data_IF_661458879825
#
_entry.id   IF_661458879825
#
_cell.length_a   1.000
_cell.length_b   1.000
_cell.length_c   1.000
_cell.angle_alpha   90.00
_cell.angle_beta   90.00
_cell.angle_gamma   90.00
#
_symmetry.space_group_name_H-M   'P 1'
#
loop_
_entity.id
_entity.type
_entity.pdbx_description
1 polymer ?
#
# COMPACT_ATOMS: atom_id res chain seq x y z
N UNK A 1 35.56 47.62 27.80
CA UNK A 1 35.18 47.51 26.23
C UNK A 1 34.71 45.80 25.94
N UNK A 2 34.21 45.45 25.73
CA UNK A 2 33.87 43.77 25.85
C UNK A 2 33.74 43.13 24.33
N UNK A 3 34.57 41.81 24.25
CA UNK A 3 34.52 41.16 23.59
C UNK A 3 33.29 40.72 22.41
N UNK A 4 32.58 40.71 21.76
CA UNK A 4 31.78 39.94 21.44
C UNK A 4 32.05 38.55 21.04
N UNK A 5 31.80 37.48 21.50
CA UNK A 5 31.85 35.62 21.41
C UNK A 5 30.50 35.76 20.15
N UNK A 6 31.35 35.01 18.94
CA UNK A 6 30.75 34.69 18.41
C UNK A 6 29.79 33.15 18.71
N UNK A 7 28.27 33.15 18.60
CA UNK A 7 27.45 31.88 18.71
C UNK A 7 27.52 31.43 17.12
N UNK A 8 28.33 30.47 17.46
CA UNK A 8 28.02 29.67 16.11
C UNK A 8 27.07 28.46 16.35
N UNK A 9 25.84 28.91 15.43
CA UNK A 9 25.21 28.43 14.86
C UNK A 9 24.79 26.79 14.67
N UNK A 10 25.48 26.14 14.93
CA UNK A 10 25.55 24.78 14.85
C UNK A 10 23.96 24.24 14.37
N UNK A 11 23.51 24.63 13.25
CA UNK A 11 22.49 24.06 12.54
C UNK A 11 22.62 22.66 12.76
N UNK A 12 22.56 21.66 13.47
CA UNK A 12 22.40 20.05 13.15
C UNK A 12 21.81 19.78 11.81
N UNK A 13 22.49 19.89 10.47
CA UNK A 13 21.18 19.24 9.49
C UNK A 13 20.92 17.81 9.51
N UNK A 14 20.17 17.28 10.27
CA UNK A 14 20.23 15.52 10.39
C UNK A 14 20.30 15.35 8.67
N UNK A 15 21.11 14.26 8.85
CA UNK A 15 21.45 13.74 7.38
C UNK A 15 20.30 12.46 7.09
N UNK A 16 19.74 12.58 5.64
CA UNK A 16 18.90 11.96 5.65
C UNK A 16 19.09 10.73 5.44
N UNK A 17 18.08 9.94 6.29
CA UNK A 17 18.36 8.30 6.74
C UNK A 17 18.46 7.50 5.11
N UNK A 18 19.64 6.77 5.10
CA UNK A 18 19.25 5.64 3.67
C UNK A 18 17.74 5.44 3.32
N UNK A 19 17.87 5.11 2.14
CA UNK A 19 16.50 4.40 1.85
C UNK A 19 16.26 3.18 2.48
N UNK A 20 15.17 2.41 3.17
CA UNK A 20 15.37 1.15 3.59
C UNK A 20 15.15 0.01 2.32
N UNK A 21 15.60 -1.24 2.96
CA UNK A 21 15.75 -2.06 2.36
C UNK A 21 14.96 -3.10 2.09
N UNK A 22 14.64 -3.56 0.95
CA UNK A 22 13.02 -4.07 0.50
C UNK A 22 13.04 -5.53 0.13
N UNK A 23 12.81 -6.82 0.51
CA UNK A 23 13.48 -7.89 0.30
C UNK A 23 12.02 -8.67 0.28
N UNK A 24 11.40 -9.46 -1.39
CA UNK A 24 11.01 -10.10 -1.39
C UNK A 24 11.04 -11.64 -1.28
N UNK A 25 10.04 -12.56 -0.62
CA UNK A 25 10.12 -13.62 -0.99
C UNK A 25 8.74 -14.14 -1.71
N UNK A 26 8.91 -15.42 -2.29
CA UNK A 26 7.11 -15.68 -3.09
C UNK A 26 7.23 -17.05 -2.88
N UNK A 27 5.69 -17.87 -2.14
CA UNK A 27 5.63 -18.98 -1.84
C UNK A 27 4.42 -19.57 -3.03
N UNK A 28 4.51 -20.93 -3.44
CA UNK A 28 3.22 -21.16 -4.15
C UNK A 28 3.29 -20.58 -5.63
N UNK A 29 1.54 -20.63 -5.93
CA UNK A 29 1.28 -19.99 -7.54
C UNK A 29 0.92 -18.70 -7.22
N UNK A 30 1.25 -17.95 -8.61
CA UNK A 30 0.35 -16.38 -7.88
C UNK A 30 -0.36 -16.19 -9.80
N UNK A 31 -1.11 -15.26 -9.40
CA UNK A 31 -1.83 -14.65 -10.63
C UNK A 31 -0.88 -13.87 -11.35
N UNK A 32 -1.18 -14.18 -12.53
CA UNK A 32 0.10 -13.72 -14.10
C UNK A 32 0.12 -12.10 -14.15
N UNK A 33 -1.40 -12.27 -13.78
CA UNK A 33 -1.42 -10.18 -13.76
C UNK A 33 -1.02 -9.19 -12.82
N UNK A 34 -0.04 -9.99 -11.34
CA UNK A 34 0.35 -9.47 -10.58
C UNK A 34 1.49 -8.52 -10.77
N UNK A 35 2.27 -8.52 -11.65
CA UNK A 35 3.20 -7.48 -12.40
C UNK A 35 2.99 -6.01 -12.79
N UNK A 36 3.45 -5.29 -12.33
CA UNK A 36 2.80 -3.81 -12.58
C UNK A 36 2.83 -2.78 -10.92
N UNK A 37 2.03 -2.00 -11.53
CA UNK A 37 2.04 -0.92 -10.38
C UNK A 37 0.80 -0.60 -9.81
N UNK A 38 0.78 -0.70 -8.70
CA UNK A 38 -0.68 -0.67 -7.70
C UNK A 38 -0.96 0.44 -6.59
N UNK A 39 -2.11 0.82 -6.41
CA UNK A 39 -2.03 1.58 -5.26
C UNK A 39 -3.09 0.60 -4.04
N UNK A 40 -2.34 0.04 -2.94
CA UNK A 40 -3.46 -0.70 -1.69
C UNK A 40 -3.85 0.06 -0.90
N UNK A 41 -5.18 0.20 -0.83
CA UNK A 41 -6.03 0.81 -0.29
C UNK A 41 -6.13 0.18 1.06
N UNK A 42 -6.08 0.22 1.65
CA UNK A 42 -6.20 -0.15 3.15
C UNK A 42 -7.15 0.68 4.07
N UNK A 43 -8.53 -0.25 4.48
CA UNK A 43 -9.64 0.42 5.57
C UNK A 43 -9.58 -0.44 6.49
N UNK A 44 -8.98 0.69 7.65
CA UNK A 44 -8.44 -0.01 9.16
C UNK A 44 -10.27 0.61 9.29
N UNK A 45 -11.38 -0.59 10.17
CA UNK A 45 -12.32 -0.20 11.00
C UNK A 45 -11.58 0.30 12.63
N UNK A 46 -12.47 1.12 12.92
CA UNK A 46 -12.49 1.57 14.04
C UNK A 46 -14.19 1.42 14.47
N UNK A 47 -13.93 1.35 16.06
CA UNK A 47 -15.75 1.86 17.04
C UNK A 47 -16.75 2.56 16.52
N UNK A 48 -17.90 2.13 16.29
CA UNK A 48 -18.96 3.14 16.07
C UNK A 48 -19.01 3.28 14.43
N UNK A 49 -18.22 2.35 13.86
CA UNK A 49 -18.72 2.32 11.64
C UNK A 49 -17.46 3.62 11.45
N UNK A 50 -16.34 3.51 12.37
CA UNK A 50 -15.13 4.50 12.38
C UNK A 50 -14.38 4.10 11.34
N UNK A 51 -13.89 4.72 10.54
CA UNK A 51 -12.65 3.90 9.53
C UNK A 51 -11.42 5.18 9.62
N UNK A 52 -9.86 4.64 9.14
CA UNK A 52 -8.82 5.19 9.01
C UNK A 52 -8.47 4.31 7.68
N UNK A 53 -8.02 5.31 6.59
CA UNK A 53 -7.86 4.99 5.13
C UNK A 53 -5.96 4.56 5.21
N UNK A 54 -5.37 4.13 4.94
CA UNK A 54 -4.03 3.65 4.62
C UNK A 54 -3.98 3.23 3.17
N UNK A 55 -2.90 4.23 1.91
CA UNK A 55 -2.53 3.89 0.90
C UNK A 55 -1.31 3.32 0.97
N UNK A 56 -0.52 2.50 0.21
CA UNK A 56 0.40 2.33 -0.04
C UNK A 56 0.90 2.01 -1.71
N UNK A 57 1.79 2.13 -2.23
CA UNK A 57 2.25 2.09 -3.43
C UNK A 57 3.04 1.04 -3.46
N UNK A 58 2.84 0.42 -4.34
CA UNK A 58 3.63 -1.13 -5.38
C UNK A 58 3.80 -0.77 -6.32
N UNK A 59 5.07 -1.30 -6.44
CA UNK A 59 5.54 -1.50 -7.86
C UNK A 59 6.12 -3.29 -7.51
N UNK A 60 5.34 -3.76 -8.43
CA UNK A 60 5.62 -5.29 -8.73
C UNK A 60 6.21 -5.95 -9.88
N UNK A 61 7.79 -5.98 -9.73
CA UNK A 61 8.52 -6.54 -11.06
C UNK A 61 8.70 -8.10 -10.85
N UNK A 62 8.39 -8.84 -12.75
CA UNK A 62 8.86 -9.75 -12.97
C UNK A 62 10.04 -9.71 -13.99
N UNK A 63 11.20 -10.05 -12.54
CA UNK A 63 12.56 -10.53 -13.57
C UNK A 63 12.59 -11.79 -13.04
N UNK A 64 13.65 -12.47 -12.83
CA UNK A 64 13.99 -13.81 -12.71
C UNK A 64 12.90 -14.54 -11.06
N UNK A 65 12.57 -13.29 -10.36
CA UNK A 65 11.52 -13.73 -9.73
C UNK A 65 10.55 -12.77 -9.25
N UNK A 66 9.87 -13.10 -8.87
CA UNK A 66 8.38 -11.24 -8.29
C UNK A 66 9.21 -11.25 -7.40
N UNK A 67 9.20 -9.60 -7.86
CA UNK A 67 9.54 -8.50 -6.47
C UNK A 67 8.54 -7.77 -6.20
N UNK A 68 8.47 -7.25 -4.82
CA UNK A 68 7.04 -6.02 -5.03
C UNK A 68 8.17 -5.36 -3.78
N UNK A 69 8.02 -3.59 -4.55
CA UNK A 69 8.74 -2.42 -3.76
C UNK A 69 7.89 -1.70 -3.82
N UNK A 70 7.97 -1.83 -2.32
CA UNK A 70 6.96 0.11 -1.65
C UNK A 70 7.53 1.48 -2.52
N UNK A 71 7.25 2.04 -2.73
CA UNK A 71 7.21 3.40 -3.29
C UNK A 71 6.88 4.54 -2.24
N UNK A 72 7.90 4.90 -1.65
CA UNK A 72 7.25 6.04 -0.87
C UNK A 72 7.20 7.69 -1.48
N UNK A 73 6.49 7.57 -1.39
CA UNK A 73 6.04 8.98 -2.24
C UNK A 73 4.39 9.52 -1.35
N UNK A 74 3.68 10.30 -1.15
CA UNK A 74 2.88 11.37 -1.02
C UNK A 74 1.52 10.92 -2.30
N UNK A 75 1.01 10.96 -2.12
CA UNK A 75 -0.32 10.75 -3.15
C UNK A 75 -0.20 12.33 -4.10
N UNK A 76 -0.65 12.41 -5.19
CA UNK A 76 -0.65 13.92 -5.59
C UNK A 76 -1.51 15.03 -5.06
N UNK A 77 -1.08 15.93 -5.04
CA UNK A 77 -1.75 16.97 -3.72
C UNK A 77 -3.49 16.88 -3.12
N UNK A 78 -4.30 16.47 -4.41
CA UNK A 78 -5.19 16.95 -4.07
C UNK A 78 -5.98 15.56 -3.73
N UNK A 79 -5.70 14.34 -3.65
CA UNK A 79 -5.50 13.08 -3.31
C UNK A 79 -5.26 12.68 -2.22
N UNK A 80 -4.02 13.60 -2.02
CA UNK A 80 -3.63 13.48 -0.51
C UNK A 80 -4.65 14.32 0.75
N UNK A 81 -4.81 15.99 0.06
CA UNK A 81 -5.89 16.16 0.71
C UNK A 81 -7.06 15.76 0.99
N UNK A 82 -7.56 15.25 -0.25
CA UNK A 82 -8.73 14.31 0.51
C UNK A 82 -8.78 13.16 1.04
N UNK A 83 -7.38 12.38 1.73
CA UNK A 83 -7.41 11.66 2.13
C UNK A 83 -7.14 12.05 3.69
N UNK A 84 -6.83 13.18 3.66
CA UNK A 84 -6.12 13.53 5.12
C UNK A 84 -7.82 14.16 5.49
N UNK A 85 -8.50 14.85 4.96
CA UNK A 85 -9.47 15.32 5.27
C UNK A 85 -10.77 14.06 5.36
N UNK A 86 -10.52 13.33 4.69
CA UNK A 86 -11.32 11.83 5.24
C UNK A 86 -10.69 11.06 6.40
N UNK A 87 -9.56 11.36 6.74
CA UNK A 87 -8.93 10.70 8.00
C UNK A 87 -9.38 11.35 9.29
N UNK A 88 -9.44 12.75 9.26
CA UNK A 88 -9.78 13.71 10.31
C UNK A 88 -11.20 13.58 10.58
N UNK A 89 -11.66 13.21 9.60
CA UNK A 89 -13.72 12.76 9.90
C UNK A 89 -13.63 11.18 10.05
N UNK A 90 -12.79 10.66 10.24
CA UNK A 90 -12.54 9.41 10.59
C UNK A 90 -13.94 8.24 9.70
N UNK A 91 -13.43 8.58 8.61
CA UNK A 91 -14.24 8.57 6.94
C UNK A 91 -13.41 7.73 6.09
N UNK A 92 -13.95 6.54 5.28
CA UNK A 92 -13.61 5.90 4.60
C UNK A 92 -12.83 7.26 3.39
N UNK A 93 -11.59 6.76 2.63
CA UNK A 93 -11.26 7.68 1.43
C UNK A 93 -11.40 6.22 0.68
N UNK A 94 -11.90 6.85 -1.09
CA UNK A 94 -12.04 5.74 -2.05
C UNK A 94 -11.31 6.74 -3.33
N UNK A 95 -10.21 6.05 -3.63
CA UNK A 95 -9.30 7.07 -5.15
C UNK A 95 -10.41 6.95 -6.24
N UNK A 96 -11.10 7.99 -6.39
CA UNK A 96 -12.18 7.85 -7.99
C UNK A 96 -11.20 7.33 -9.16
N UNK A 97 -11.75 6.78 -10.35
CA UNK A 97 -10.98 6.18 -12.00
C UNK A 97 -10.13 7.87 -11.93
N UNK A 98 -10.48 8.80 -11.61
CA UNK A 98 -9.84 10.16 -12.20
C UNK A 98 -8.83 10.27 -11.28
N UNK A 99 -8.18 10.11 -10.18
CA UNK A 99 -7.50 9.99 -8.80
C UNK A 99 -6.46 9.07 -9.75
N UNK A 100 -6.78 7.74 -9.69
CA UNK A 100 -5.86 6.68 -10.21
C UNK A 100 -4.96 7.32 -11.93
N UNK A 101 -5.97 7.65 -12.42
CA UNK A 101 -5.58 8.38 -13.76
C UNK A 101 -4.37 9.32 -13.42
N UNK A 102 -4.46 10.40 -12.74
CA UNK A 102 -3.54 10.90 -12.03
C UNK A 102 -2.37 10.45 -11.70
N UNK A 103 -2.88 9.59 -10.83
CA UNK A 103 -1.41 8.91 -9.96
C UNK A 103 -0.44 8.31 -11.15
N UNK A 104 -1.45 7.13 -12.06
CA UNK A 104 -0.31 6.73 -13.34
C UNK A 104 -0.36 7.54 -13.61
N UNK A 105 -0.16 9.09 -14.12
CA UNK A 105 0.44 10.09 -14.89
C UNK A 105 1.61 10.70 -14.33
N UNK A 106 1.62 11.10 -13.10
CA UNK A 106 2.63 11.42 -11.88
C UNK A 106 3.49 10.70 -11.30
N UNK A 107 3.33 9.18 -11.93
CA UNK A 107 3.76 8.21 -11.10
C UNK A 107 5.31 8.34 -11.17
N UNK A 108 5.98 8.41 -11.91
CA UNK A 108 7.69 8.62 -12.35
C UNK A 108 8.23 9.92 -11.58
N UNK A 109 7.28 10.67 -11.23
CA UNK A 109 7.50 12.31 -10.95
C UNK A 109 7.39 12.32 -9.59
N UNK A 110 6.11 11.87 -8.82
CA UNK A 110 6.40 11.42 -7.48
C UNK A 110 7.53 12.16 -6.68
N UNK A 111 7.42 12.97 -5.74
CA UNK A 111 8.71 12.95 -4.54
C UNK A 111 9.05 11.94 -3.83
N UNK A 112 10.08 11.86 -3.45
CA UNK A 112 10.26 10.52 -2.98
C UNK A 112 10.23 11.50 -1.22
N UNK A 113 9.44 10.47 -0.08
CA UNK A 113 9.43 10.64 1.32
C UNK A 113 10.05 9.65 1.97
N UNK A 114 10.71 10.17 3.18
CA UNK A 114 11.64 9.29 4.32
C UNK A 114 10.58 8.64 4.96
N UNK A 115 10.57 7.46 4.84
CA UNK A 115 9.50 6.67 5.68
C UNK A 115 9.94 6.51 7.22
N UNK A 116 11.16 6.78 7.61
CA UNK A 116 11.79 6.51 8.76
C UNK A 116 12.07 5.03 9.16
N UNK A 117 12.17 4.21 8.29
CA UNK A 117 12.56 2.86 8.04
C UNK A 117 13.76 2.17 8.28
N UNK A 118 14.02 1.23 8.30
CA UNK A 118 15.14 0.22 8.29
C UNK A 118 15.09 -0.32 7.00
N UNK A 119 13.72 -1.35 7.43
CA UNK A 119 13.51 -2.57 6.37
C UNK A 119 11.91 -3.01 6.13
N UNK A 120 11.73 -3.68 4.73
CA UNK A 120 10.91 -4.21 4.64
C UNK A 120 11.15 -5.81 4.18
N UNK A 121 10.37 -6.66 4.83
CA UNK A 121 10.59 -7.96 4.37
C UNK A 121 8.78 -8.39 3.98
N UNK A 122 9.04 -8.45 2.84
CA UNK A 122 7.32 -8.82 1.94
C UNK A 122 7.58 -10.55 1.60
N UNK A 123 6.62 -11.12 2.09
CA UNK A 123 6.05 -12.39 1.28
C UNK A 123 5.14 -11.84 0.48
N UNK A 124 4.94 -12.99 -0.44
CA UNK A 124 3.70 -12.72 -1.60
C UNK A 124 3.23 -14.21 -1.46
N UNK A 125 2.17 -14.87 -1.17
CA UNK A 125 2.40 -16.16 -0.78
C UNK A 125 0.71 -16.63 -1.98
N UNK A 126 0.61 -17.33 -2.83
CA UNK A 126 -0.51 -17.79 -3.48
C UNK A 126 -0.64 -19.20 -2.67
N UNK A 127 -2.17 -19.22 -2.92
CA UNK A 127 -2.79 -20.26 -2.10
C UNK A 127 -2.55 -21.74 -1.51
N UNK A 128 -1.80 -22.19 -2.32
CA UNK A 128 -1.10 -23.58 -2.51
C UNK A 128 0.35 -23.55 -1.61
N UNK A 129 0.73 -21.66 -1.25
CA UNK A 129 1.91 -21.96 -0.15
C UNK A 129 1.50 -21.41 0.89
N UNK A 130 0.47 -21.41 1.01
CA UNK A 130 -0.49 -21.15 2.59
C UNK A 130 0.12 -22.31 3.32
N UNK A 131 0.77 -21.55 4.83
CA UNK A 131 1.53 -22.10 6.01
C UNK A 131 0.19 -22.37 6.83
N UNK A 132 0.43 -23.09 7.84
CA UNK A 132 -0.95 -23.66 8.98
C UNK A 132 -1.04 -22.18 9.53
N UNK A 133 -0.77 -21.61 9.43
CA UNK A 133 -0.95 -19.92 10.23
C UNK A 133 -2.18 -18.98 8.79
N UNK A 134 -2.12 -19.19 7.95
CA UNK A 134 -2.22 -18.72 6.55
C UNK A 134 -3.76 -19.51 6.58
N UNK A 135 -3.62 -21.08 6.60
CA UNK A 135 -5.01 -22.06 6.46
C UNK A 135 -5.92 -22.18 7.59
N UNK A 136 -5.44 -21.40 8.84
CA UNK A 136 -6.00 -21.81 9.82
C UNK A 136 -6.96 -20.59 9.75
N UNK A 137 -6.39 -19.23 9.74
CA UNK A 137 -7.04 -18.05 10.32
C UNK A 137 -8.12 -17.33 9.53
N UNK A 138 -9.54 -17.02 9.88
CA UNK A 138 -10.82 -16.63 9.02
C UNK A 138 -10.52 -15.73 8.11
N UNK A 139 -9.35 -14.67 7.99
CA UNK A 139 -9.31 -13.46 7.45
C UNK A 139 -8.46 -13.92 5.89
N UNK A 140 -7.49 -14.91 6.05
CA UNK A 140 -6.41 -15.52 4.86
C UNK A 140 -6.96 -15.97 4.63
N UNK A 141 -7.68 -17.70 5.16
CA UNK A 141 -7.79 -19.07 4.96
C UNK A 141 -8.62 -18.99 3.45
N UNK A 142 -9.84 -18.30 3.27
CA UNK A 142 -10.44 -18.53 1.74
C UNK A 142 -9.37 -17.56 0.75
N UNK A 143 -8.56 -16.53 1.07
CA UNK A 143 -7.53 -15.87 0.19
C UNK A 143 -7.23 -16.96 -1.21
N UNK A 144 -6.86 -15.40 -2.19
CA UNK A 144 -6.51 -16.69 -3.69
C UNK A 144 -5.04 -16.29 -3.07
N UNK A 145 -4.64 -15.26 -3.36
CA UNK A 145 -3.21 -14.84 -2.54
C UNK A 145 -2.92 -13.73 -0.89
N UNK A 146 -2.33 -13.86 -0.88
CA UNK A 146 -1.60 -12.89 0.64
C UNK A 146 -0.45 -12.28 0.33
N UNK A 147 -0.18 -11.01 0.51
CA UNK A 147 0.75 -10.21 0.88
C UNK A 147 0.85 -9.88 2.48
N UNK A 148 2.23 -10.55 3.17
CA UNK A 148 2.44 -10.10 4.34
C UNK A 148 3.72 -8.98 4.15
N UNK A 149 3.91 -7.88 5.05
CA UNK A 149 4.86 -7.33 4.95
C UNK A 149 5.37 -6.83 6.42
N UNK A 150 6.27 -6.83 6.79
CA UNK A 150 7.32 -6.66 7.86
C UNK A 150 7.87 -5.35 7.85
N UNK A 151 7.33 -4.43 8.07
CA UNK A 151 8.08 -2.95 8.45
C UNK A 151 8.91 -2.91 9.54
N UNK A 152 10.34 -2.71 9.39
CA UNK A 152 10.89 -2.22 10.57
C UNK A 152 11.59 -0.90 10.69
N UNK A 153 10.96 0.21 11.88
CA UNK A 153 11.36 1.63 12.09
C UNK A 153 12.44 1.42 12.70
N UNK A 154 13.20 2.35 12.39
CA UNK A 154 14.55 3.11 13.19
C UNK A 154 14.16 3.62 14.70
N UNK A 155 14.84 2.59 15.73
CA UNK A 155 14.02 3.03 17.18
C UNK A 155 14.33 4.63 17.79
N UNK A 156 15.24 5.46 16.81
CA UNK A 156 15.14 6.69 17.31
C UNK A 156 14.32 7.46 16.33
N UNK A 157 13.62 7.49 15.70
CA UNK A 157 13.00 7.83 14.32
C UNK A 157 10.85 7.73 14.77
N UNK A 158 10.73 6.55 15.62
CA UNK A 158 9.40 6.32 16.14
C UNK A 158 9.71 5.61 17.31
N UNK A 159 8.21 5.58 18.02
CA UNK A 159 7.99 5.06 19.25
C UNK A 159 7.25 3.32 18.92
N UNK A 160 6.94 3.44 17.39
CA UNK A 160 7.08 1.95 17.29
C UNK A 160 8.15 1.31 16.25
N UNK A 161 8.58 0.13 16.80
CA UNK A 161 9.93 -0.30 16.60
C UNK A 161 9.16 -1.30 14.66
N UNK A 162 7.81 -1.80 15.41
CA UNK A 162 7.66 -3.17 13.87
C UNK A 162 5.96 -2.47 13.88
N UNK A 163 5.55 -2.76 12.55
CA UNK A 163 4.50 -3.21 12.19
C UNK A 163 4.28 -4.52 10.36
N UNK A 164 3.63 -5.07 11.43
CA UNK A 164 2.94 -5.95 10.13
C UNK A 164 1.94 -6.20 9.57
N UNK A 165 2.06 -5.99 8.38
CA UNK A 165 0.73 -5.43 7.57
C UNK A 165 0.41 -6.84 6.66
N UNK A 166 -1.22 -7.47 6.36
CA UNK A 166 -1.36 -8.38 5.82
C UNK A 166 -2.43 -7.80 5.05
N UNK A 167 -2.58 -8.12 3.59
CA UNK A 167 -3.11 -8.16 2.52
C UNK A 167 -3.76 -9.36 2.10
N UNK A 168 -5.06 -10.01 2.40
CA UNK A 168 -5.37 -11.28 1.84
C UNK A 168 -6.61 -11.11 0.51
N UNK A 169 -5.96 -11.38 -0.52
CA UNK A 169 -7.41 -11.23 -1.96
C UNK A 169 -7.89 -12.38 -1.88
N UNK A 170 -8.89 -11.69 -1.88
CA UNK A 170 -10.49 -12.84 -1.65
C UNK A 170 -10.81 -13.15 -3.09
N UNK A 171 -10.95 -12.08 -3.92
CA UNK A 171 -11.59 -11.81 -5.32
C UNK A 171 -10.80 -10.41 -5.90
N UNK A 172 -10.99 -10.75 -7.39
CA UNK A 172 -10.72 -10.01 -8.01
C UNK A 172 -11.67 -9.06 -8.32
N UNK A 173 -11.47 -8.13 -8.65
CA UNK A 173 -12.28 -6.80 -8.82
C UNK A 173 -11.68 -5.93 -10.27
N UNK A 174 -12.73 -5.51 -10.56
CA UNK A 174 -12.30 -4.80 -12.31
C UNK A 174 -11.15 -3.62 -11.37
N UNK A 175 -10.04 -4.00 -12.50
CA UNK A 175 -8.70 -3.41 -11.92
C UNK A 175 -7.65 -3.93 -10.76
N UNK A 176 -8.13 -4.99 -10.04
CA UNK A 176 -7.36 -5.03 -9.44
C UNK A 176 -8.16 -6.51 -8.33
N UNK A 177 -8.22 -6.16 -7.00
CA UNK A 177 -8.74 -7.35 -5.90
C UNK A 177 -8.80 -6.48 -4.36
N UNK A 178 -9.99 -7.10 -4.33
CA UNK A 178 -10.45 -7.08 -2.77
C UNK A 178 -10.44 -7.97 -1.84
N UNK A 179 -10.04 -7.69 -0.45
CA UNK A 179 -10.26 -8.37 0.60
C UNK A 179 -10.10 -8.11 2.18
N UNK A 180 -9.13 -8.57 2.83
CA UNK A 180 -8.98 -8.75 4.27
C UNK A 180 -7.53 -7.74 4.43
N UNK A 181 -7.96 -7.16 5.47
CA UNK A 181 -6.73 -5.87 6.02
C UNK A 181 -6.72 -6.49 7.12
N UNK A 182 -5.34 -6.39 7.25
CA UNK A 182 -4.55 -6.16 9.36
C UNK A 182 -3.69 -5.95 9.15
N UNK A 183 -3.50 -5.24 10.01
CA UNK A 183 -2.58 -3.90 10.35
C UNK A 183 -1.93 -4.28 12.25
N UNK A 184 -0.78 -4.84 12.69
CA UNK A 184 -0.25 -4.99 13.83
C UNK A 184 1.04 -4.25 14.21
N UNK A 185 0.92 -3.17 14.84
CA UNK A 185 1.68 -2.18 15.37
C UNK A 185 2.05 -2.83 16.87
N UNK A 186 3.95 -3.04 16.72
CA UNK A 186 4.20 -3.21 18.47
C UNK A 186 4.93 -1.86 18.21
N UNK A 187 5.48 -1.41 19.82
CA UNK A 187 5.57 -0.27 20.46
C UNK A 187 6.98 -0.71 21.16
N UNK A 188 7.97 0.41 21.21
CA UNK A 188 9.15 0.28 22.47
C UNK A 188 8.03 0.52 23.49
N UNK A 189 8.52 -0.54 24.35
CA UNK A 189 7.46 -0.04 25.87
C UNK A 189 8.35 -1.28 26.62
N UNK A 190 8.68 -1.28 28.26
CA UNK A 190 9.46 -2.25 29.01
C UNK A 190 8.94 -4.00 28.24
N UNK A 191 7.54 -4.01 27.54
CA UNK A 191 6.96 -5.28 27.83
C UNK A 191 6.11 -4.89 26.32
N UNK A 192 7.00 -5.22 24.71
CA UNK A 192 6.26 -5.16 23.86
C UNK A 192 4.81 -5.46 24.19
N UNK A 193 3.62 -4.90 23.73
CA UNK A 193 1.93 -4.98 23.50
C UNK A 193 1.56 -4.68 21.72
N UNK A 194 1.13 -5.96 21.48
CA UNK A 194 1.00 -5.89 19.50
C UNK A 194 -0.55 -5.26 19.68
N UNK A 195 -0.80 -4.35 19.09
CA UNK A 195 -2.05 -3.31 18.72
C UNK A 195 -2.28 -3.91 17.08
N UNK A 196 -3.36 -5.14 17.37
CA UNK A 196 -4.13 -5.49 16.34
C UNK A 196 -4.95 -5.00 15.48
N UNK A 197 -5.31 -4.26 14.35
CA UNK A 197 -6.37 -3.36 13.72
C UNK A 197 -6.79 -4.41 12.45
N UNK A 198 -8.02 -4.46 12.23
CA UNK A 198 -8.74 -5.02 11.32
C UNK A 198 -9.23 -4.47 10.28
N UNK A 199 -9.75 -4.98 9.28
CA UNK A 199 -10.46 -4.50 8.15
C UNK A 199 -10.56 -4.48 7.01
N UNK A 200 -10.86 -4.24 5.86
CA UNK A 200 -10.52 -4.43 4.58
C UNK A 200 -9.67 -3.64 3.43
N UNK A 201 -9.27 -4.67 2.52
CA UNK A 201 -8.43 -3.27 1.00
C UNK A 201 -9.08 -3.34 0.18
N UNK A 202 -8.55 -2.55 -0.73
CA UNK A 202 -8.59 -2.95 -2.55
C UNK A 202 -7.06 -2.13 -2.79
N UNK A 203 -6.87 -3.29 -3.80
CA UNK A 203 -5.68 -3.15 -4.91
C UNK A 203 -6.51 -2.80 -6.11
N UNK A 204 -5.99 -1.14 -6.42
CA UNK A 204 -6.57 -0.74 -7.44
C UNK A 204 -5.12 -0.27 -8.62
N UNK A 205 -5.15 -0.83 -9.79
CA UNK A 205 -3.89 -0.86 -10.81
C UNK A 205 -3.80 0.26 -11.19
N UNK A 206 -2.56 0.78 -11.27
CA UNK A 206 -2.17 2.04 -11.57
C UNK A 206 -1.37 1.60 -12.56
N UNK A 207 -1.33 2.10 -14.07
CA UNK A 207 -1.00 3.10 -15.16
C UNK A 207 -1.32 1.66 -16.18
N UNK A 208 -1.90 0.87 -16.05
CA UNK A 208 -2.44 -0.83 -16.40
C UNK A 208 -3.96 -0.27 -17.36
N UNK A 209 -3.90 0.27 -18.92
CA UNK A 209 -4.99 0.29 -19.25
C UNK A 209 -6.03 -0.82 -18.88
N UNK A 210 -7.34 -1.13 -18.66
CA UNK A 210 -7.96 -2.24 -18.74
C UNK A 210 -7.69 -3.14 -19.52
N UNK A 211 -7.48 -4.14 -19.30
CA UNK A 211 -6.97 -5.68 -20.40
C UNK A 211 -8.19 -4.93 -21.97
N UNK A 212 -7.19 -5.05 -22.66
CA UNK A 212 -8.17 -4.17 -24.29
C UNK A 212 -9.07 -4.59 -24.27
N UNK A 213 -10.40 -3.71 -23.95
CA UNK A 213 -11.13 -4.21 -24.58
C UNK A 213 -11.88 -5.11 -26.21
N UNK A 214 -11.74 -6.29 -26.19
CA UNK A 214 -11.47 -7.07 -27.37
C UNK A 214 -12.19 -6.31 -28.53
N UNK A 215 -11.98 -6.76 -29.88
CA UNK A 215 -12.64 -6.24 -30.99
C UNK A 215 -14.43 -6.65 -30.52
N UNK A 216 -14.50 -7.25 -30.21
CA UNK A 216 -15.95 -7.35 -29.64
C UNK A 216 -16.76 -6.39 -28.46
N UNK A 217 -15.95 -5.92 -27.71
CA UNK A 217 -16.39 -4.73 -27.07
C UNK A 217 -16.66 -3.60 -27.64
N UNK A 218 -16.11 -3.26 -28.62
CA UNK A 218 -15.87 -2.45 -29.58
C UNK A 218 -16.91 -2.39 -30.40
N UNK A 219 -17.40 -3.51 -31.37
CA UNK A 219 -18.28 -3.34 -31.78
C UNK A 219 -19.99 -3.56 -31.17
N UNK A 220 -19.92 -4.06 -29.87
CA UNK A 220 -21.07 -3.80 -29.08
C UNK A 220 -21.81 -2.22 -29.03
N UNK A 221 -21.01 -1.68 -28.99
CA UNK A 221 -21.00 -0.31 -28.63
C UNK A 221 -21.37 0.41 -29.98
N UNK A 222 -20.60 0.21 -31.23
CA UNK A 222 -21.37 0.16 -32.26
C UNK A 222 -22.51 0.50 -33.03
N UNK A 223 -23.04 -1.18 -32.24
CA UNK A 223 -24.41 -1.49 -32.59
C UNK A 223 -25.43 -0.37 -31.63
N UNK A 224 -24.84 -0.54 -30.37
CA UNK A 224 -26.01 -0.04 -29.14
C UNK A 224 -26.41 1.86 -29.83
N UNK A 225 -24.65 1.84 -30.72
CA UNK A 225 -24.81 3.85 -30.71
C UNK A 225 -25.89 3.71 -32.10
N UNK A 226 -26.24 2.76 -33.05
CA UNK A 226 -27.08 2.71 -34.30
C UNK A 226 -28.44 3.04 -33.84
N UNK A 227 -29.07 2.94 -32.94
CA UNK A 227 -30.49 2.85 -32.24
C UNK A 227 -31.51 4.36 -32.04
N UNK A 228 -30.74 5.26 -32.02
CA UNK A 228 -31.17 6.90 -32.16
C UNK A 228 -31.50 7.49 -33.20
N UNK A 229 -32.22 7.44 -34.14
CA UNK A 229 -33.06 8.25 -35.06
C UNK A 229 -34.39 7.81 -34.64
#
# INVERSE_FOLDING_TARGET
>A
MSLPAAATDTTTTKQPLPPPEQHTVVHGTLPKDLAGRWVAVGWIELPGGRARTTPTLWEIKQDDQLALTIRFAPLPPAQQKALNDANTADQRWQPSPADIAQLAAAWDTLPTSDPRMVSIETEIVGHDGFDQSLSSDAKTRDAAWVVRQLEQFHPSASPTIKTINVYAALEPREGGYFGNFTTATIAAIPLPIPITLNGTFQLYRVGGGAPPRGLLGRLMDFLRGCGRR
#
